data_IF_219302729309
#
_entry.id   IF_219302729309
#
_cell.length_a   1.000
_cell.length_b   1.000
_cell.length_c   1.000
_cell.angle_alpha   90.00
_cell.angle_beta   90.00
_cell.angle_gamma   90.00
#
_symmetry.space_group_name_H-M   'P 1'
#
loop_
_entity.id
_entity.type
_entity.pdbx_description
1 polymer ?
#
# COMPACT_ATOMS: atom_id res chain seq x y z
N UNK A 1 13.42 -7.28 -10.02
CA UNK A 1 11.69 -6.37 -10.43
C UNK A 1 11.98 -6.62 -11.64
N UNK A 2 10.26 -6.61 -12.47
CA UNK A 2 10.46 -6.35 -14.11
C UNK A 2 9.93 -5.08 -14.22
N UNK A 3 11.08 -4.02 -14.66
CA UNK A 3 10.51 -2.67 -15.09
C UNK A 3 9.37 -2.19 -16.10
N UNK A 4 9.22 -3.33 -17.22
CA UNK A 4 8.39 -3.13 -18.03
C UNK A 4 6.79 -3.36 -17.42
N UNK A 5 6.45 -4.34 -16.88
CA UNK A 5 5.26 -4.75 -15.88
C UNK A 5 5.17 -3.80 -15.49
N UNK A 6 5.96 -2.70 -14.20
CA UNK A 6 5.37 -2.08 -13.11
C UNK A 6 5.08 -1.12 -13.66
N UNK A 7 5.70 -0.40 -15.35
CA UNK A 7 5.16 0.04 -16.37
C UNK A 7 4.30 0.47 -16.71
N UNK A 8 3.52 -0.85 -17.40
CA UNK A 8 2.38 -1.25 -17.97
C UNK A 8 1.51 -1.15 -16.80
N UNK A 9 1.49 -2.13 -15.61
CA UNK A 9 0.77 -1.41 -14.34
C UNK A 9 0.18 -0.37 -13.77
N UNK A 10 1.35 0.25 -13.97
CA UNK A 10 1.27 2.01 -13.63
C UNK A 10 0.49 2.60 -14.58
N UNK A 11 0.85 2.53 -16.14
CA UNK A 11 -0.80 3.07 -17.36
C UNK A 11 -1.94 2.84 -16.96
N UNK A 12 -2.29 1.95 -16.05
CA UNK A 12 -3.75 1.60 -15.68
C UNK A 12 -4.19 2.30 -14.37
N UNK A 13 -3.54 3.56 -13.72
CA UNK A 13 -3.90 4.27 -12.82
C UNK A 13 -3.79 5.83 -12.88
N UNK A 14 -4.92 6.90 -12.27
CA UNK A 14 -5.01 7.97 -12.52
C UNK A 14 -5.49 8.70 -11.42
N UNK A 15 -4.80 9.89 -11.52
CA UNK A 15 -5.74 10.82 -10.36
C UNK A 15 -6.85 11.60 -11.03
N UNK A 16 -7.70 11.57 -9.96
CA UNK A 16 -8.80 11.90 -10.31
C UNK A 16 -9.45 13.07 -9.26
N UNK A 17 -10.01 14.62 -9.28
CA UNK A 17 -10.31 15.23 -8.41
C UNK A 17 -11.75 14.93 -7.78
N UNK A 18 -12.04 15.11 -6.69
CA UNK A 18 -13.15 14.16 -5.70
C UNK A 18 -13.68 15.47 -4.64
N UNK A 19 -14.17 16.37 -4.79
CA UNK A 19 -14.22 17.57 -3.76
C UNK A 19 -12.38 18.65 -3.90
N UNK A 20 -12.30 18.94 -2.72
CA UNK A 20 -10.73 19.39 -2.39
C UNK A 20 -10.07 17.76 -2.57
N UNK A 21 -10.49 16.63 -2.24
CA UNK A 21 -9.46 15.63 -2.84
C UNK A 21 -8.97 15.14 -4.10
N UNK A 22 -7.61 15.13 -3.65
CA UNK A 22 -7.32 13.84 -5.36
C UNK A 22 -7.33 12.67 -4.89
N UNK A 23 -7.85 11.76 -5.58
CA UNK A 23 -7.76 10.26 -5.41
C UNK A 23 -7.51 9.13 -6.56
N UNK A 24 -7.16 8.23 -6.03
CA UNK A 24 -6.12 7.80 -7.02
C UNK A 24 -7.12 6.22 -7.58
N UNK A 25 -7.41 6.06 -9.13
CA UNK A 25 -8.59 5.36 -9.50
C UNK A 25 -7.68 4.66 -10.51
N UNK A 26 -8.39 3.30 -11.03
CA UNK A 26 -8.26 2.88 -12.42
C UNK A 26 -8.60 3.55 -13.42
N UNK A 27 -7.40 4.06 -14.65
CA UNK A 27 -7.76 4.46 -15.85
C UNK A 27 -8.52 3.23 -16.89
N UNK A 28 -9.26 2.73 -17.18
CA UNK A 28 -10.18 2.38 -17.71
C UNK A 28 -10.39 0.49 -16.89
N UNK A 29 -10.04 -0.34 -18.02
CA UNK A 29 -10.49 -1.86 -17.68
C UNK A 29 -8.49 -2.15 -17.61
N UNK A 30 -8.01 -2.37 -16.08
CA UNK A 30 -7.02 -3.31 -15.51
C UNK A 30 -6.55 -4.77 -16.29
N UNK A 31 -5.78 -5.17 -16.59
CA UNK A 31 -5.67 -6.79 -16.23
C UNK A 31 -6.07 -7.34 -15.05
N UNK A 32 -6.88 -8.58 -15.64
CA UNK A 32 -7.99 -9.28 -14.51
C UNK A 32 -6.75 -9.47 -12.95
N UNK A 33 -5.36 -9.78 -13.46
CA UNK A 33 -3.93 -10.19 -12.72
C UNK A 33 -4.20 -8.54 -11.43
N UNK A 34 -4.30 -7.37 -11.35
CA UNK A 34 -3.91 -6.50 -11.42
C UNK A 34 -5.52 -5.90 -10.63
N UNK A 35 -6.21 -5.99 -11.21
CA UNK A 35 -7.64 -5.55 -10.15
C UNK A 35 -7.72 -6.89 -9.22
N UNK A 36 -7.54 -8.23 -9.38
CA UNK A 36 -7.39 -8.94 -7.88
C UNK A 36 -6.67 -8.75 -6.98
N UNK A 37 -5.78 -8.40 -7.81
CA UNK A 37 -4.00 -8.29 -6.21
C UNK A 37 -5.02 -6.87 -5.80
N UNK A 38 -5.40 -5.79 -6.30
CA UNK A 38 -5.50 -4.55 -5.46
C UNK A 38 -7.09 -5.26 -4.37
N UNK A 39 -7.92 -5.96 -5.06
CA UNK A 39 -8.89 -6.08 -4.32
C UNK A 39 -8.81 -6.94 -3.10
N UNK A 40 -7.72 -8.04 -3.40
CA UNK A 40 -7.25 -8.70 -2.24
C UNK A 40 -6.57 -7.87 -1.21
N UNK A 41 -5.57 -6.64 -1.66
CA UNK A 41 -5.22 -5.48 -0.85
C UNK A 41 -6.31 -4.98 0.23
N UNK A 42 -7.47 -5.29 -0.44
CA UNK A 42 -8.78 -4.84 0.40
C UNK A 42 -9.11 -5.12 1.28
N UNK A 43 -9.07 -6.80 0.76
CA UNK A 43 -9.74 -8.00 1.83
C UNK A 43 -11.15 -8.03 2.34
N UNK A 44 -12.03 -8.10 3.58
CA UNK A 44 -13.11 -7.60 3.41
C UNK A 44 -14.00 -6.40 3.33
N UNK A 45 -12.85 -4.93 3.02
CA UNK A 45 -13.33 -3.96 3.41
C UNK A 45 -13.74 -3.62 1.92
N UNK A 46 -14.70 -2.47 1.96
CA UNK A 46 -15.22 -1.44 1.40
C UNK A 46 -14.10 -0.85 0.21
N UNK A 47 -14.30 -0.60 -1.30
CA UNK A 47 -12.85 0.17 -2.06
C UNK A 47 -12.78 1.39 -0.65
N UNK A 48 -11.43 1.57 -0.51
CA UNK A 48 -10.65 2.63 0.20
C UNK A 48 -9.58 3.05 -0.93
N UNK A 49 -10.05 4.54 -1.03
CA UNK A 49 -8.95 5.48 -2.23
C UNK A 49 -7.13 5.37 -0.87
N UNK A 50 -7.71 5.29 -0.09
CA UNK A 50 -6.34 4.89 0.86
C UNK A 50 -5.52 4.06 0.18
N UNK A 51 -6.07 2.73 0.48
CA UNK A 51 -5.30 1.46 -0.11
C UNK A 51 -5.36 1.20 -2.13
N UNK A 52 -6.21 1.97 -2.40
CA UNK A 52 -5.72 2.34 -4.11
C UNK A 52 -4.16 3.40 -4.41
N UNK A 53 -4.56 4.45 -3.39
CA UNK A 53 -3.32 5.44 -3.00
C UNK A 53 -1.77 4.32 -2.56
N UNK A 54 -1.95 3.82 -1.82
CA UNK A 54 -0.67 3.27 -0.81
C UNK A 54 -0.44 2.06 -2.36
N UNK A 55 -1.35 1.50 -2.53
CA UNK A 55 -0.76 0.06 -3.53
C UNK A 55 -0.09 1.10 -5.17
N UNK A 56 -0.70 2.10 -5.60
CA UNK A 56 -0.19 2.97 -6.48
C UNK A 56 1.22 3.27 -6.14
N UNK A 57 1.33 3.77 -4.88
CA UNK A 57 2.72 4.47 -4.49
C UNK A 57 3.64 3.56 -4.34
N UNK A 58 3.27 2.34 -3.56
CA UNK A 58 4.60 0.88 -3.49
C UNK A 58 4.49 0.68 -5.21
N UNK A 59 3.79 0.89 -5.95
CA UNK A 59 4.04 -0.14 -7.20
C UNK A 59 4.93 1.15 -7.95
N UNK A 60 4.83 2.29 -7.49
CA UNK A 60 5.58 3.52 -8.17
C UNK A 60 7.04 3.22 -7.94
N UNK A 61 7.11 3.42 -6.34
CA UNK A 61 8.32 3.18 -5.45
C UNK A 61 9.31 1.68 -6.10
N UNK A 62 8.88 0.40 -6.31
CA UNK A 62 9.30 -0.44 -7.36
C UNK A 62 10.07 -0.05 -8.31
N UNK A 63 9.50 0.85 -9.45
CA UNK A 63 10.02 1.19 -10.26
C UNK A 63 11.35 1.98 -10.55
N UNK A 64 11.51 2.71 -9.24
CA UNK A 64 12.70 3.30 -9.14
C UNK A 64 13.81 2.47 -8.82
N UNK A 65 13.70 0.86 -8.37
CA UNK A 65 14.62 0.37 -7.99
C UNK A 65 14.57 -0.84 -9.47
N UNK A 66 16.16 -0.96 -9.58
CA UNK A 66 16.98 -1.90 -10.51
C UNK A 66 16.12 -3.35 -10.68
N UNK A 67 16.13 -3.73 -12.10
CA UNK A 67 15.60 -5.35 -12.48
C UNK A 67 16.05 -6.30 -11.69
N UNK A 68 17.53 -6.61 -10.89
CA UNK A 68 17.92 -7.57 -10.22
C UNK A 68 17.51 -7.16 -8.35
N UNK A 69 17.02 -5.64 -8.38
CA UNK A 69 16.90 -5.95 -6.93
C UNK A 69 15.78 -6.45 -6.35
N UNK A 70 16.54 -7.02 -5.05
CA UNK A 70 15.38 -8.14 -4.36
C UNK A 70 14.54 -6.99 -3.38
N UNK A 71 12.74 -7.86 -3.98
CA UNK A 71 11.76 -7.45 -3.28
C UNK A 71 12.18 -7.17 -1.60
N UNK A 72 12.88 -8.10 -1.16
CA UNK A 72 12.98 -7.98 0.22
C UNK A 72 13.70 -7.21 0.93
N UNK A 73 14.93 -7.25 0.27
CA UNK A 73 15.90 -5.83 0.93
C UNK A 73 15.55 -4.62 0.76
N UNK A 74 13.64 -4.03 -0.31
CA UNK A 74 13.63 -2.66 -0.38
C UNK A 74 12.60 -2.71 0.40
N UNK A 75 12.01 -3.38 0.91
CA UNK A 75 10.59 -3.70 1.67
C UNK A 75 10.49 -2.86 2.65
N UNK A 76 11.40 -3.28 3.51
CA UNK A 76 11.57 -1.31 5.26
C UNK A 76 11.60 -0.26 4.68
N UNK A 77 12.43 -0.08 3.26
CA UNK A 77 12.46 1.06 3.23
C UNK A 77 11.14 1.68 2.72
N UNK A 78 10.58 1.11 1.83
CA UNK A 78 9.32 1.68 0.74
C UNK A 78 8.46 1.80 1.97
N UNK A 79 8.25 0.98 3.10
CA UNK A 79 6.74 0.90 3.63
C UNK A 79 7.24 1.76 4.68
N UNK A 80 8.29 1.62 5.24
CA UNK A 80 8.46 3.14 6.25
C UNK A 80 8.12 4.59 5.73
N UNK A 81 8.89 4.66 4.31
CA UNK A 81 8.59 5.88 3.84
C UNK A 81 7.10 6.00 3.05
N UNK A 82 6.67 5.53 3.54
CA UNK A 82 4.84 5.87 2.88
C UNK A 82 4.40 5.66 4.17
N UNK A 83 4.66 5.45 5.75
CA UNK A 83 3.75 5.73 6.50
C UNK A 83 4.06 7.54 7.27
N UNK A 84 2.72 7.94 7.53
CA UNK A 84 2.50 9.49 7.89
C UNK A 84 3.17 9.62 9.09
N UNK A 85 3.47 10.86 8.66
CA UNK A 85 4.84 11.53 9.96
C UNK A 85 3.89 12.33 10.87
N UNK A 86 2.19 13.11 10.46
CA UNK A 86 1.78 13.68 10.80
C UNK A 86 0.50 13.57 11.68
N UNK A 87 0.59 13.20 12.98
CA UNK A 87 -0.27 13.15 13.73
C UNK A 87 -1.96 13.46 12.95
N UNK A 88 -2.41 14.08 12.21
CA UNK A 88 -3.55 14.99 12.15
C UNK A 88 -4.01 13.69 10.46
N UNK A 89 -2.96 12.81 10.21
CA UNK A 89 -3.32 11.93 8.99
C UNK A 89 -3.04 10.83 9.42
N UNK A 90 -2.68 10.38 10.49
CA UNK A 90 -2.33 9.35 10.89
C UNK A 90 -3.89 8.71 11.48
N UNK A 91 -4.47 9.98 12.06
CA UNK A 91 -5.32 10.06 12.79
C UNK A 91 -7.03 9.97 12.36
N UNK A 92 -6.90 10.88 10.88
CA UNK A 92 -7.85 10.79 9.49
C UNK A 92 -7.74 8.65 9.14
N UNK A 93 -6.79 8.36 9.00
CA UNK A 93 -6.42 6.88 8.37
C UNK A 93 -7.24 6.36 9.40
N UNK A 94 -6.89 6.19 10.38
CA UNK A 94 -7.57 5.49 11.76
C UNK A 94 -9.20 5.69 11.73
N UNK A 95 -9.81 6.81 11.20
CA UNK A 95 -11.15 7.64 11.45
C UNK A 95 -11.87 6.60 9.93
N UNK A 96 -11.19 6.59 8.73
CA UNK A 96 -11.18 6.23 7.30
C UNK A 96 -12.14 4.65 7.85
N UNK A 97 -11.57 3.63 8.78
CA UNK A 97 -12.20 2.36 8.79
C UNK A 97 -12.13 2.07 10.35
N UNK A 98 -13.01 1.39 10.69
CA UNK A 98 -12.78 0.52 11.71
C UNK A 98 -12.24 -0.19 11.79
N UNK A 99 -12.08 -1.02 10.39
CA UNK A 99 -11.26 -2.36 10.31
C UNK A 99 -9.46 -1.61 10.45
N UNK A 100 -9.01 -0.57 10.86
CA UNK A 100 -7.65 0.27 10.97
C UNK A 100 -7.57 -0.31 12.62
N UNK A 101 -8.12 -0.36 13.37
CA UNK A 101 -8.08 -0.53 14.51
C UNK A 101 -7.60 -1.93 14.98
N UNK A 102 -7.68 -3.01 13.73
CA UNK A 102 -7.54 -4.00 14.04
C UNK A 102 -5.63 -4.37 13.78
N UNK A 103 -5.11 -3.16 13.30
CA UNK A 103 -3.35 -2.75 13.05
C UNK A 103 -2.99 -2.39 14.29
N UNK A 104 -3.65 -1.57 15.30
CA UNK A 104 -3.87 -1.59 16.24
C UNK A 104 -3.27 -2.23 17.31
N UNK A 105 -3.91 -3.75 17.04
CA UNK A 105 -3.90 -5.01 18.20
C UNK A 105 -2.42 -5.36 17.25
N UNK A 106 -2.23 -5.64 16.19
CA UNK A 106 -1.40 -6.49 15.47
C UNK A 106 -0.42 -6.14 15.49
N UNK A 107 0.20 -4.64 15.89
CA UNK A 107 1.75 -4.09 15.80
C UNK A 107 2.02 -4.01 17.25
N UNK A 108 0.82 -4.27 18.28
CA UNK A 108 1.21 -4.42 19.54
C UNK A 108 2.26 -5.72 19.94
N UNK A 109 1.56 -6.82 19.29
CA UNK A 109 1.85 -8.04 19.37
C UNK A 109 2.83 -8.43 18.61
N UNK A 110 3.09 -8.09 17.38
CA UNK A 110 4.11 -7.95 16.58
C UNK A 110 5.48 -7.55 16.95
N UNK A 111 5.48 -6.17 17.06
CA UNK A 111 6.35 -4.76 17.40
C UNK A 111 6.67 -4.73 19.34
N UNK A 112 5.55 -5.05 19.72
CA UNK A 112 5.93 -5.23 21.55
C UNK A 112 4.82 -3.42 21.69
N UNK A 113 4.53 -3.47 23.26
CA UNK A 113 3.79 -2.41 23.61
C UNK A 113 4.43 -1.00 23.30
N UNK A 114 4.05 0.03 23.25
CA UNK A 114 4.80 1.73 22.81
C UNK A 114 4.21 2.27 24.24
N UNK A 115 4.59 2.99 24.59
CA UNK A 115 4.10 3.83 25.73
C UNK A 115 3.94 4.99 25.01
N UNK A 116 4.39 5.50 24.00
CA UNK A 116 3.64 6.56 22.83
C UNK A 116 2.61 6.50 21.88
N UNK A 117 1.05 6.23 22.09
CA UNK A 117 0.22 6.21 21.10
C UNK A 117 0.31 6.49 19.75
N UNK A 118 0.98 7.62 19.31
CA UNK A 118 1.47 8.21 17.78
C UNK A 118 2.63 7.09 17.42
N UNK A 119 3.34 6.47 18.10
CA UNK A 119 4.17 5.67 17.68
C UNK A 119 3.49 4.38 17.62
N UNK A 120 2.43 4.00 18.41
CA UNK A 120 1.89 2.74 17.98
C UNK A 120 0.90 2.62 16.82
N UNK A 121 0.53 4.12 16.21
CA UNK A 121 -0.38 4.50 15.78
C UNK A 121 0.39 3.97 14.04
N UNK A 122 1.73 4.77 14.05
CA UNK A 122 2.40 4.68 12.82
C UNK A 122 2.63 2.90 12.51
N UNK A 123 2.84 2.13 13.82
CA UNK A 123 3.40 0.81 14.27
C UNK A 123 2.23 -0.01 13.07
N UNK A 124 0.88 0.55 13.56
CA UNK A 124 -0.39 -0.07 13.16
C UNK A 124 -0.42 0.34 11.28
N UNK A 125 -0.15 1.69 10.97
CA UNK A 125 -0.08 2.09 9.36
C UNK A 125 0.65 1.68 8.80
N UNK A 126 2.17 1.33 9.54
CA UNK A 126 3.24 0.71 8.58
C UNK A 126 3.01 -0.87 8.55
N UNK A 127 2.45 -1.58 9.50
CA UNK A 127 1.62 -2.92 9.56
C UNK A 127 0.78 -2.91 7.87
N UNK A 128 -0.41 -2.11 8.28
CA UNK A 128 -1.31 -2.04 7.06
C UNK A 128 -0.46 -1.52 5.57
N UNK A 129 0.44 -1.01 5.73
CA UNK A 129 1.41 -0.58 4.28
C UNK A 129 1.85 -2.06 3.79
N UNK A 130 2.39 -2.63 4.82
CA UNK A 130 3.44 -4.16 4.86
C UNK A 130 2.40 -4.60 4.38
N UNK A 131 1.22 -5.09 4.49
CA UNK A 131 0.22 -6.22 4.06
C UNK A 131 -0.40 -5.53 2.29
N UNK A 132 -0.64 -4.24 1.93
CA UNK A 132 -0.37 -3.96 0.52
C UNK A 132 0.79 -4.34 -0.21
N UNK A 133 2.15 -4.06 0.78
CA UNK A 133 3.09 -4.43 -0.21
C UNK A 133 3.20 -5.75 -0.34
N UNK A 134 2.94 -6.94 0.94
CA UNK A 134 2.74 -8.03 0.17
C UNK A 134 1.93 -8.29 -0.57
N UNK A 135 0.71 -7.94 -0.81
CA UNK A 135 0.17 -8.14 -2.32
C UNK A 135 0.85 -7.32 -3.84
N UNK A 136 1.00 -6.06 -3.70
CA UNK A 136 2.03 -5.99 -4.63
C UNK A 136 3.29 -6.60 -5.12
N UNK A 137 4.38 -7.11 -4.49
CA UNK A 137 5.54 -8.15 -4.49
C UNK A 137 4.45 -9.26 -4.87
N UNK A 138 3.78 -10.12 -4.57
CA UNK A 138 3.08 -11.05 -5.24
C UNK A 138 2.85 -11.04 -6.67
N UNK A 139 2.03 -10.35 -6.68
CA UNK A 139 1.34 -9.45 -7.83
C UNK A 139 2.64 -9.71 -9.19
N UNK A 140 3.86 -8.98 -9.07
CA UNK A 140 4.94 -8.51 -9.58
C UNK A 140 6.07 -10.12 -9.94
N UNK A 141 6.12 -11.09 -8.68
CA UNK A 141 6.09 -12.64 -8.93
C UNK A 141 5.73 -12.99 -9.83
N UNK A 142 4.54 -12.92 -9.66
CA UNK A 142 3.62 -14.28 -10.69
C UNK A 142 3.63 -13.41 -11.98
N UNK A 143 3.71 -11.95 -12.64
CA UNK A 143 4.03 -11.30 -13.75
C UNK A 143 5.34 -11.86 -14.56
N UNK A 144 5.95 -12.05 -13.59
CA UNK A 144 7.42 -12.18 -14.10
C UNK A 144 8.10 -13.39 -14.66
N UNK A 145 7.06 -14.33 -14.38
CA UNK A 145 7.51 -15.50 -14.81
C UNK A 145 7.03 -15.93 -15.84
N UNK A 146 6.87 -15.43 -16.99
CA UNK A 146 7.02 -15.41 -18.20
C UNK A 146 7.74 -15.45 -19.35
#
# INVERSE_FOLDING_TARGET
MNKKLIEEYLGFFEYKQRGEDTITIFKGEPPQALRDSIMNAHGERLPSDWIFDKYHSILDAFGQYDDDADIDEVRGEIVDGLVDVYTSDLTAWLNESNYNVYYITEAQQEYGAQEDGFKLLQMAQYKAIDDIFGEVASLLEKGGTK
#
